data_IF_964040917328
#
_entry.id   IF_964040917328
#
_cell.length_a   1.000
_cell.length_b   1.000
_cell.length_c   1.000
_cell.angle_alpha   90.00
_cell.angle_beta   90.00
_cell.angle_gamma   90.00
#
_symmetry.space_group_name_H-M   'P 1'
#
loop_
_entity.id
_entity.type
_entity.pdbx_description
1 polymer ?
#
# COMPACT_ATOMS: atom_id res chain seq x y z
N UNK A 1 -1.89 -0.70 -37.43
CA UNK A 1 -1.52 -0.01 -35.65
C UNK A 1 -0.07 -0.68 -36.51
N UNK A 2 1.28 0.03 -36.43
CA UNK A 2 2.96 -0.58 -36.04
C UNK A 2 2.71 -1.07 -34.46
N UNK A 3 3.39 -2.02 -34.33
CA UNK A 3 3.90 -2.67 -33.15
C UNK A 3 4.67 -1.46 -32.58
N UNK A 4 5.56 -0.92 -33.02
CA UNK A 4 6.24 0.30 -32.36
C UNK A 4 5.36 1.00 -31.64
N UNK A 5 4.70 1.74 -32.47
CA UNK A 5 3.26 2.77 -32.31
C UNK A 5 2.69 2.55 -30.88
N UNK A 6 2.33 0.82 -31.26
CA UNK A 6 1.78 0.22 -29.96
C UNK A 6 2.64 0.85 -28.78
N UNK A 7 3.50 0.07 -28.46
CA UNK A 7 4.44 0.17 -27.76
C UNK A 7 5.11 1.55 -27.11
N UNK A 8 5.24 2.11 -27.78
CA UNK A 8 4.93 4.14 -27.50
C UNK A 8 4.26 4.30 -26.84
N UNK A 9 2.42 3.63 -27.12
CA UNK A 9 1.58 4.12 -26.16
C UNK A 9 1.23 3.43 -25.14
N UNK A 10 1.90 1.97 -25.23
CA UNK A 10 1.70 1.58 -23.49
C UNK A 10 2.68 2.13 -22.87
N UNK A 11 3.78 2.46 -23.07
CA UNK A 11 5.10 3.15 -22.45
C UNK A 11 4.29 4.99 -22.30
N UNK A 12 3.83 5.32 -23.11
CA UNK A 12 3.43 6.87 -22.32
C UNK A 12 2.47 6.60 -21.61
N UNK A 13 1.03 5.94 -21.78
CA UNK A 13 0.26 4.94 -20.90
C UNK A 13 0.75 5.58 -19.43
N UNK A 14 1.96 4.20 -18.99
CA UNK A 14 2.17 3.33 -18.13
C UNK A 14 2.61 4.72 -17.17
N UNK A 15 3.39 5.33 -17.87
CA UNK A 15 4.22 6.93 -17.23
C UNK A 15 2.96 7.94 -17.16
N UNK A 16 2.07 8.50 -17.85
CA UNK A 16 0.89 9.38 -17.68
C UNK A 16 0.15 9.40 -16.33
N UNK A 17 -0.22 7.74 -16.47
CA UNK A 17 -1.51 6.89 -15.72
C UNK A 17 -0.88 7.23 -14.35
N UNK A 18 0.42 6.88 -14.59
CA UNK A 18 1.17 6.84 -12.57
C UNK A 18 1.41 8.25 -12.50
N UNK A 19 1.43 9.15 -13.37
CA UNK A 19 1.95 10.52 -12.93
C UNK A 19 0.33 10.99 -12.45
N UNK A 20 -0.99 11.44 -13.41
CA UNK A 20 -1.88 11.03 -12.68
C UNK A 20 -2.81 10.94 -11.49
N UNK A 21 -2.25 9.29 -11.28
CA UNK A 21 -2.70 8.68 -9.64
C UNK A 21 -2.23 9.67 -9.09
N UNK A 22 -0.24 9.85 -9.06
CA UNK A 22 0.28 10.26 -7.75
C UNK A 22 0.11 11.59 -7.34
N UNK A 23 -0.65 12.71 -8.52
CA UNK A 23 -0.90 13.65 -8.19
C UNK A 23 -2.66 13.69 -7.70
N UNK A 24 -3.24 12.78 -8.33
CA UNK A 24 -4.85 12.92 -7.11
C UNK A 24 -4.97 12.89 -5.93
N UNK A 25 -3.42 11.14 -6.02
CA UNK A 25 -3.67 11.05 -4.32
C UNK A 25 -2.97 12.32 -3.37
N UNK A 26 -2.07 13.47 -3.93
CA UNK A 26 -1.35 14.31 -3.58
C UNK A 26 -2.83 15.73 -3.13
N UNK A 27 -3.49 15.83 -4.42
CA UNK A 27 -4.53 16.65 -3.91
C UNK A 27 -5.52 16.20 -3.23
N UNK A 28 -5.98 14.85 -2.79
CA UNK A 28 -6.82 14.41 -1.99
C UNK A 28 -5.96 14.61 -0.35
N UNK A 29 -4.74 14.26 -0.50
CA UNK A 29 -3.95 14.89 1.03
C UNK A 29 -4.25 16.19 1.01
N UNK A 30 -3.56 17.05 0.30
CA UNK A 30 -4.12 18.55 0.47
C UNK A 30 -5.41 18.92 1.02
N UNK A 31 -6.10 18.52 0.04
CA UNK A 31 -7.62 18.94 0.47
C UNK A 31 -7.95 18.31 1.64
N UNK A 32 -7.32 17.11 2.46
CA UNK A 32 -7.46 16.31 3.50
C UNK A 32 -7.17 17.31 4.64
N UNK A 33 -5.92 17.91 4.50
CA UNK A 33 -4.72 18.24 5.13
C UNK A 33 -6.23 20.47 5.57
N UNK A 34 -6.53 20.48 4.30
CA UNK A 34 -7.24 22.06 4.07
C UNK A 34 -8.22 21.74 5.54
N UNK A 35 -9.33 21.01 4.95
CA UNK A 35 -10.55 20.02 5.66
C UNK A 35 -10.65 20.42 7.35
N UNK A 36 -9.63 19.69 7.66
CA UNK A 36 -8.96 19.41 8.55
C UNK A 36 -8.56 19.95 9.77
N UNK A 37 -7.99 21.51 8.79
CA UNK A 37 -7.30 22.62 9.12
C UNK A 37 -5.54 22.02 10.01
N UNK A 38 -4.90 21.80 9.18
CA UNK A 38 -3.58 21.01 9.84
C UNK A 38 -2.99 22.40 8.96
N UNK A 39 -1.58 22.66 10.03
CA UNK A 39 -1.12 24.01 10.03
C UNK A 39 0.70 23.71 8.99
N UNK A 40 0.19 22.59 8.63
CA UNK A 40 1.35 22.32 7.00
C UNK A 40 0.71 22.41 6.01
N UNK A 41 -0.55 22.54 5.62
CA UNK A 41 -1.56 23.30 4.88
C UNK A 41 -0.87 24.47 4.13
N UNK A 42 -0.73 24.22 2.74
CA UNK A 42 -0.09 25.40 1.99
C UNK A 42 -0.95 25.57 0.80
N UNK A 43 -1.39 27.13 0.92
CA UNK A 43 -2.26 26.73 -0.59
C UNK A 43 -2.35 26.65 -1.63
N UNK A 44 -0.44 27.67 -1.75
CA UNK A 44 0.27 27.37 -3.19
C UNK A 44 0.68 25.83 -3.82
N UNK A 45 1.01 24.96 -2.63
CA UNK A 45 1.19 23.48 -3.02
C UNK A 45 -0.32 23.15 -3.50
N UNK A 46 -1.59 23.26 -3.09
CA UNK A 46 -2.82 22.78 -3.62
C UNK A 46 -3.03 23.30 -5.08
N UNK A 47 -2.87 24.99 -5.63
CA UNK A 47 -2.52 25.06 -7.14
C UNK A 47 -1.40 25.47 -7.89
N UNK A 48 -0.38 24.74 -7.13
CA UNK A 48 0.95 23.74 -8.30
C UNK A 48 0.38 22.28 -8.37
N UNK A 49 -0.34 22.22 -7.47
CA UNK A 49 -0.71 20.42 -7.90
C UNK A 49 -1.81 20.52 -8.79
N UNK A 50 -2.87 21.34 -8.86
CA UNK A 50 -3.88 21.23 -10.04
C UNK A 50 -3.40 21.97 -11.03
N UNK A 51 -2.39 22.82 -11.29
CA UNK A 51 -1.81 23.29 -12.53
C UNK A 51 -0.87 21.69 -13.04
N UNK A 52 -0.28 21.06 -12.52
CA UNK A 52 0.35 20.07 -12.63
C UNK A 52 -0.65 19.12 -13.12
N UNK A 53 -2.01 19.13 -12.69
CA UNK A 53 -2.86 17.96 -13.45
C UNK A 53 -3.43 18.05 -14.32
N UNK A 54 -3.84 19.47 -14.49
CA UNK A 54 -4.40 20.28 -16.35
C UNK A 54 -3.49 20.09 -17.04
N UNK A 55 -2.31 20.11 -16.98
CA UNK A 55 -0.97 20.10 -17.90
C UNK A 55 -1.37 18.10 -18.09
N UNK A 56 -0.92 17.27 -16.91
CA UNK A 56 -1.42 16.15 -17.12
C UNK A 56 -2.41 15.44 -17.94
N UNK A 57 -3.66 16.32 -18.28
CA UNK A 57 -4.62 15.62 -18.67
C UNK A 57 -4.38 16.24 -19.74
N UNK A 58 -3.83 17.34 -20.29
CA UNK A 58 -3.86 17.59 -21.56
C UNK A 58 -2.87 16.51 -22.70
N UNK A 59 -1.77 15.77 -21.83
CA UNK A 59 -1.13 15.11 -22.18
C UNK A 59 -1.70 13.46 -22.25
N UNK A 60 -2.64 13.19 -21.73
CA UNK A 60 -3.94 12.10 -21.51
C UNK A 60 -4.68 12.25 -22.66
N UNK A 61 -5.50 13.23 -22.71
CA UNK A 61 -6.35 14.11 -23.82
C UNK A 61 -5.43 13.43 -25.27
N UNK A 62 -4.25 14.31 -25.77
CA UNK A 62 -3.45 13.61 -26.73
C UNK A 62 -2.98 11.99 -27.29
N UNK A 63 -3.18 11.62 -25.84
CA UNK A 63 -2.94 9.79 -25.80
C UNK A 63 -4.13 9.23 -26.54
N UNK A 64 -5.33 9.95 -25.74
CA UNK A 64 -6.46 9.56 -25.81
C UNK A 64 -6.71 9.35 -28.13
N UNK A 65 -6.31 10.52 -28.57
CA UNK A 65 -6.29 11.01 -29.78
C UNK A 65 -5.07 9.80 -30.51
N UNK A 66 -4.09 9.34 -29.84
CA UNK A 66 -3.34 8.07 -30.30
C UNK A 66 -1.66 9.25 -30.31
N UNK A 67 -1.76 10.06 -29.73
CA UNK A 67 -0.31 10.60 -29.83
C UNK A 67 0.45 10.04 -29.04
N UNK A 68 1.67 10.17 -28.83
CA UNK A 68 2.35 9.55 -27.54
C UNK A 68 3.54 10.38 -27.12
N UNK A 69 3.64 10.46 -26.06
CA UNK A 69 4.73 11.34 -25.10
C UNK A 69 6.20 11.13 -25.12
N UNK A 70 5.94 9.96 -24.95
CA UNK A 70 7.62 9.31 -25.17
C UNK A 70 7.17 8.15 -25.60
N UNK A 71 8.61 7.88 -26.83
CA UNK A 71 8.93 7.17 -27.60
C UNK A 71 10.47 6.19 -27.44
N UNK A 72 10.20 4.60 -27.48
CA UNK A 72 11.53 4.30 -27.04
C UNK A 72 12.56 4.43 -27.97
N UNK A 73 12.52 4.41 -29.52
CA UNK A 73 14.09 5.15 -30.68
C UNK A 73 13.97 6.64 -30.18
N UNK A 74 13.67 7.25 -29.03
CA UNK A 74 14.19 8.57 -29.00
C UNK A 74 15.22 7.97 -27.69
N UNK A 75 15.58 6.71 -27.09
CA UNK A 75 16.07 6.65 -25.57
C UNK A 75 15.97 7.89 -24.89
N UNK A 76 17.45 8.89 -24.77
CA UNK A 76 17.38 9.80 -23.76
C UNK A 76 17.29 11.02 -24.35
N UNK A 77 16.84 11.10 -25.81
CA UNK A 77 16.34 11.96 -26.73
C UNK A 77 15.17 12.79 -26.96
N UNK A 78 14.27 12.73 -25.20
CA UNK A 78 12.71 12.49 -25.05
C UNK A 78 12.02 14.07 -25.75
N UNK A 79 11.41 14.64 -26.28
CA UNK A 79 10.25 15.67 -26.41
C UNK A 79 10.16 16.65 -24.76
N UNK A 80 10.15 17.70 -24.93
CA UNK A 80 10.20 18.72 -24.02
C UNK A 80 8.79 18.63 -22.85
N UNK A 81 7.52 17.93 -23.33
CA UNK A 81 6.81 17.44 -22.81
C UNK A 81 6.95 16.18 -21.53
N UNK A 82 8.11 14.94 -22.63
CA UNK A 82 8.57 13.82 -21.63
C UNK A 82 9.65 14.24 -20.83
N UNK A 83 10.56 15.44 -20.78
CA UNK A 83 11.31 15.90 -19.94
C UNK A 83 10.65 16.57 -18.94
N UNK A 84 10.00 17.10 -19.28
CA UNK A 84 8.93 18.10 -17.90
C UNK A 84 7.95 16.54 -17.12
N UNK A 85 7.45 15.62 -17.72
CA UNK A 85 6.94 14.95 -17.12
C UNK A 85 8.03 13.97 -16.03
N UNK A 86 9.11 13.50 -16.79
CA UNK A 86 10.23 13.46 -15.51
C UNK A 86 10.72 14.05 -14.33
N UNK A 87 10.61 15.66 -14.68
CA UNK A 87 10.72 16.69 -13.49
C UNK A 87 9.23 16.38 -12.50
N UNK A 88 7.88 15.85 -12.80
CA UNK A 88 6.95 15.64 -12.67
C UNK A 88 7.48 14.65 -11.41
N UNK A 89 7.65 13.34 -12.19
CA UNK A 89 8.06 12.17 -11.68
C UNK A 89 9.26 12.52 -10.37
N UNK A 90 10.39 13.36 -10.36
CA UNK A 90 10.95 13.72 -9.09
C UNK A 90 10.94 14.47 -8.69
N UNK A 91 9.90 15.07 -8.65
CA UNK A 91 8.98 16.04 -7.66
C UNK A 91 8.58 15.06 -6.80
N UNK A 92 7.75 14.30 -7.40
CA UNK A 92 6.82 13.75 -6.39
C UNK A 92 7.59 12.50 -5.74
N UNK A 93 9.17 11.99 -5.93
CA UNK A 93 10.04 11.36 -5.20
C UNK A 93 10.28 12.11 -4.22
N UNK A 94 10.85 13.10 -4.63
CA UNK A 94 11.41 13.96 -2.97
C UNK A 94 10.03 14.32 -1.97
N UNK A 95 9.42 14.18 -2.43
CA UNK A 95 8.43 14.53 -1.36
C UNK A 95 7.66 12.78 -0.44
N UNK A 96 7.92 12.11 -1.21
CA UNK A 96 7.59 10.85 -0.81
C UNK A 96 8.50 10.39 0.52
N UNK A 97 9.35 10.22 0.20
CA UNK A 97 10.49 10.01 1.40
C UNK A 97 10.35 10.64 2.40
N UNK A 98 9.96 12.34 2.57
CA UNK A 98 9.76 13.08 3.93
C UNK A 98 8.60 12.21 4.38
N UNK A 99 7.44 11.97 3.75
CA UNK A 99 6.16 11.80 4.23
C UNK A 99 6.23 10.77 4.74
N UNK A 100 7.32 9.70 3.88
CA UNK A 100 6.96 8.41 4.51
C UNK A 100 7.97 7.90 6.06
N UNK A 101 8.63 9.06 6.16
CA UNK A 101 9.04 9.04 7.33
C UNK A 101 8.60 9.95 8.40
N UNK A 102 8.18 10.83 8.50
CA UNK A 102 7.04 11.47 9.06
C UNK A 102 5.79 10.56 9.95
N UNK A 103 5.14 9.52 8.71
CA UNK A 103 4.37 8.84 9.11
C UNK A 103 4.96 7.64 10.26
N UNK A 104 6.12 7.08 9.81
CA UNK A 104 6.70 6.14 10.35
C UNK A 104 7.08 7.09 11.92
N UNK A 105 7.83 7.93 12.05
CA UNK A 105 7.74 8.89 13.32
C UNK A 105 6.17 8.77 13.97
N UNK A 106 4.67 9.40 13.80
CA UNK A 106 3.95 8.96 14.10
C UNK A 106 3.07 7.86 14.52
N UNK A 107 3.55 6.74 14.01
CA UNK A 107 3.32 5.39 14.49
C UNK A 107 3.96 4.41 15.75
N UNK A 108 5.90 4.96 15.51
CA UNK A 108 6.33 5.26 16.71
C UNK A 108 6.02 5.88 18.06
N UNK A 109 4.96 7.26 18.30
CA UNK A 109 4.81 7.64 19.26
C UNK A 109 3.42 7.32 20.00
N UNK A 110 2.85 6.34 19.23
CA UNK A 110 1.79 5.79 19.77
C UNK A 110 0.45 6.50 20.58
N UNK A 111 0.73 7.45 20.33
CA UNK A 111 -0.76 8.28 21.22
C UNK A 111 -1.05 9.09 20.56
N UNK A 112 -2.23 8.65 19.27
CA UNK A 112 -3.02 9.20 18.62
C UNK A 112 -4.28 10.30 18.87
N UNK A 113 -4.88 10.16 20.08
CA UNK A 113 -5.41 10.74 20.53
C UNK A 113 -5.34 11.71 21.33
N UNK A 114 -4.04 11.92 21.82
CA UNK A 114 -3.71 13.25 22.19
C UNK A 114 -3.08 14.15 21.16
N UNK A 115 -2.68 13.84 19.78
CA UNK A 115 -1.74 14.21 18.97
C UNK A 115 -2.19 14.31 17.70
N UNK A 116 -3.66 15.02 17.87
CA UNK A 116 -4.68 16.03 16.72
C UNK A 116 -3.83 15.93 15.22
N UNK A 117 -3.12 16.97 15.30
CA UNK A 117 -2.21 16.96 13.78
C UNK A 117 -1.04 15.47 13.41
N UNK A 118 -0.78 14.35 14.20
CA UNK A 118 -0.26 13.76 13.54
C UNK A 118 -1.50 12.73 13.11
N UNK A 119 -2.81 12.50 14.01
CA UNK A 119 -4.38 12.06 13.18
C UNK A 119 -4.35 12.63 11.94
N UNK A 120 -4.18 13.87 11.80
CA UNK A 120 -5.10 14.42 10.45
C UNK A 120 -3.86 14.10 9.56
N UNK A 121 -2.44 13.87 9.68
CA UNK A 121 -1.33 13.31 8.89
C UNK A 121 -1.60 12.43 9.08
N UNK A 122 -1.77 11.10 9.22
CA UNK A 122 -2.57 9.68 8.90
C UNK A 122 -3.57 9.95 7.83
N UNK A 123 -4.44 10.52 8.45
CA UNK A 123 -5.72 10.14 7.68
C UNK A 123 -5.66 11.04 6.19
N UNK A 124 -4.77 11.99 6.22
CA UNK A 124 -4.22 12.63 4.81
C UNK A 124 -3.34 11.60 3.71
N UNK A 125 -2.29 11.09 4.76
CA UNK A 125 -1.56 10.15 3.81
C UNK A 125 -2.41 8.86 3.55
N UNK A 126 -3.43 8.48 4.23
CA UNK A 126 -4.33 7.48 3.59
C UNK A 126 -5.20 7.72 2.85
N UNK A 127 -5.47 8.81 2.55
CA UNK A 127 -6.71 9.55 1.69
C UNK A 127 -5.80 9.15 0.16
N UNK A 128 -4.26 10.55 0.40
CA UNK A 128 -3.51 10.48 -0.44
C UNK A 128 -3.36 8.57 -1.67
N UNK A 129 -3.30 7.68 -0.72
CA UNK A 129 -2.74 6.14 -1.08
C UNK A 129 -4.00 5.71 -1.45
N UNK A 130 -5.26 6.10 -1.17
CA UNK A 130 -6.38 5.36 -1.45
C UNK A 130 -6.85 6.11 -2.66
N UNK A 131 -7.03 7.75 -3.44
CA UNK A 131 -7.45 8.07 -4.07
C UNK A 131 -6.31 7.93 -5.42
N UNK A 132 -4.74 7.87 -5.17
CA UNK A 132 -3.74 7.16 -5.79
C UNK A 132 -4.21 6.30 -6.38
N UNK A 133 -4.54 5.03 -5.94
CA UNK A 133 -4.47 3.59 -6.08
C UNK A 133 -5.54 3.65 -6.90
N UNK A 134 -6.74 4.15 -6.75
CA UNK A 134 -8.17 4.48 -7.38
C UNK A 134 -8.26 4.96 -9.12
N UNK A 135 -7.19 6.04 -9.09
CA UNK A 135 -6.73 6.64 -10.44
C UNK A 135 -5.74 5.76 -11.19
N UNK A 136 -5.34 5.03 -10.42
CA UNK A 136 -4.29 3.90 -11.26
C UNK A 136 -4.91 3.19 -11.83
N UNK A 137 -5.78 2.62 -11.09
CA UNK A 137 -6.64 1.25 -11.72
C UNK A 137 -7.35 1.91 -12.91
N UNK A 138 -8.12 2.73 -12.07
CA UNK A 138 -9.29 3.36 -13.35
C UNK A 138 -8.25 3.83 -14.91
N UNK A 139 -7.36 4.48 -14.27
CA UNK A 139 -6.57 5.00 -15.64
C UNK A 139 -6.18 3.89 -16.65
N UNK A 140 -6.09 2.03 -16.41
CA UNK A 140 -5.92 1.12 -16.80
C UNK A 140 -7.15 0.76 -17.66
N UNK A 141 -8.41 0.72 -16.67
CA UNK A 141 -9.72 0.65 -17.41
C UNK A 141 -9.96 1.14 -18.26
N UNK A 142 -9.54 2.97 -18.38
CA UNK A 142 -9.82 3.42 -19.52
C UNK A 142 -8.92 3.37 -20.53
N UNK A 143 -7.75 2.78 -20.79
CA UNK A 143 -6.90 2.90 -21.58
C UNK A 143 -6.86 1.57 -22.18
N UNK A 144 -7.61 0.58 -21.36
CA UNK A 144 -8.06 -0.82 -22.15
C UNK A 144 -9.15 -0.78 -22.92
N UNK A 145 -10.17 0.68 -22.40
CA UNK A 145 -11.18 0.94 -23.38
C UNK A 145 -10.69 1.34 -24.43
N UNK A 146 -10.55 2.45 -24.64
CA UNK A 146 -9.97 3.41 -25.34
C UNK A 146 -9.24 2.25 -26.81
N UNK A 147 -8.45 1.26 -26.17
CA UNK A 147 -7.57 0.75 -27.62
C UNK A 147 -8.06 -0.74 -27.00
N UNK A 148 -9.44 -1.32 -27.17
CA UNK A 148 -9.94 -2.17 -26.99
C UNK A 148 -9.08 -3.66 -26.51
N UNK A 149 -8.28 -3.25 -25.68
CA UNK A 149 -7.94 -4.10 -24.26
C UNK A 149 -8.89 -4.63 -23.55
N UNK A 150 -9.84 -6.08 -23.86
CA UNK A 150 -10.98 -6.46 -22.89
C UNK A 150 -10.58 -6.98 -21.54
N UNK A 151 -8.86 -7.39 -21.90
CA UNK A 151 -8.24 -8.67 -20.69
C UNK A 151 -8.12 -7.49 -19.82
N UNK A 152 -7.18 -6.38 -20.18
CA UNK A 152 -6.75 -5.25 -19.51
C UNK A 152 -8.11 -4.56 -18.48
N UNK A 153 -9.45 -4.14 -19.28
CA UNK A 153 -10.48 -4.27 -18.91
C UNK A 153 -10.96 -4.97 -17.76
N UNK A 154 -11.31 -6.09 -17.86
CA UNK A 154 -11.76 -7.49 -17.15
C UNK A 154 -10.64 -7.39 -15.65
N UNK A 155 -9.15 -6.85 -15.85
CA UNK A 155 -8.23 -7.46 -14.78
C UNK A 155 -8.36 -5.96 -13.48
N UNK A 156 -7.82 -4.84 -14.10
CA UNK A 156 -8.39 -3.98 -13.70
C UNK A 156 -9.84 -3.02 -12.83
N UNK A 157 -10.56 -3.66 -13.55
CA UNK A 157 -11.76 -3.15 -13.34
C UNK A 157 -12.16 -4.07 -11.88
N UNK A 158 -11.98 -4.95 -11.74
CA UNK A 158 -12.28 -6.09 -10.86
C UNK A 158 -11.35 -5.24 -9.04
N UNK A 159 -10.04 -4.78 -9.57
CA UNK A 159 -9.41 -4.03 -8.93
C UNK A 159 -9.50 -2.69 -8.34
N UNK A 160 -10.26 -2.08 -9.45
CA UNK A 160 -10.80 -0.64 -8.95
C UNK A 160 -12.21 -0.36 -8.23
N UNK A 161 -13.16 -1.60 -8.44
CA UNK A 161 -14.47 -1.77 -7.42
C UNK A 161 -14.07 -1.98 -6.34
N UNK A 162 -12.97 -2.81 -5.61
CA UNK A 162 -12.11 -3.38 -4.34
C UNK A 162 -11.45 -2.27 -3.95
N UNK A 163 -10.77 -0.82 -4.79
CA UNK A 163 -10.21 0.25 -4.16
C UNK A 163 -11.41 1.02 -3.57
N UNK A 164 -12.59 1.19 -4.60
CA UNK A 164 -13.84 1.98 -3.77
C UNK A 164 -14.32 1.85 -2.59
N UNK A 165 -13.84 1.04 -1.90
CA UNK A 165 -14.16 0.70 -0.58
C UNK A 165 -13.16 1.41 0.00
N UNK A 166 -12.02 1.28 -0.31
CA UNK A 166 -10.80 2.34 0.57
C UNK A 166 -11.08 3.96 0.42
N UNK A 167 -11.93 4.51 -0.68
CA UNK A 167 -11.91 5.47 -1.04
C UNK A 167 -13.39 5.97 0.26
N UNK A 168 -14.22 5.18 0.06
CA UNK A 168 -15.02 5.20 1.42
C UNK A 168 -14.61 5.73 2.55
N UNK A 169 -14.08 4.20 3.23
CA UNK A 169 -13.09 4.56 4.70
C UNK A 169 -12.05 6.21 4.46
N UNK A 170 -11.34 6.49 3.74
CA UNK A 170 -10.71 7.36 3.79
C UNK A 170 -11.98 8.60 3.97
N UNK A 171 -13.18 8.82 3.32
CA UNK A 171 -13.75 10.04 3.37
C UNK A 171 -14.60 9.54 5.02
N UNK A 172 -14.52 8.23 5.27
CA UNK A 172 -15.51 7.93 6.25
C UNK A 172 -14.15 8.80 7.87
N UNK A 173 -13.29 8.51 7.75
CA UNK A 173 -11.99 8.95 8.59
C UNK A 173 -12.21 10.52 8.57
N UNK A 174 -12.04 10.79 7.30
CA UNK A 174 -12.10 12.79 7.28
C UNK A 174 -13.33 13.30 7.63
N UNK A 175 -14.54 12.38 7.80
CA UNK A 175 -16.01 12.76 7.53
C UNK A 175 -16.11 12.62 9.98
N UNK A 176 -15.72 11.36 10.13
CA UNK A 176 -15.77 11.38 11.73
C UNK A 176 -14.47 11.99 12.55
N UNK A 177 -13.23 12.53 11.59
CA UNK A 177 -12.67 13.00 12.73
C UNK A 177 -13.19 14.49 12.61
N UNK A 178 -13.72 14.95 11.77
CA UNK A 178 -14.41 16.52 11.84
C UNK A 178 -15.55 16.76 12.77
N UNK A 179 -16.12 15.75 12.95
CA UNK A 179 -17.35 15.59 14.20
C UNK A 179 -16.68 15.55 15.33
N UNK A 180 -16.14 15.87 16.17
CA UNK A 180 -15.12 15.38 17.37
C UNK A 180 -16.19 14.98 18.87
N UNK A 181 -17.25 15.23 18.52
CA UNK A 181 -18.29 14.94 19.77
C UNK A 181 -18.79 13.31 19.43
N UNK A 182 -18.24 12.65 18.24
CA UNK A 182 -18.90 11.19 17.38
C UNK A 182 -17.65 10.58 17.38
N UNK A 183 -16.33 10.26 17.87
CA UNK A 183 -15.26 9.59 17.38
C UNK A 183 -15.78 8.44 18.10
N UNK A 184 -15.98 7.48 17.50
CA UNK A 184 -15.62 6.08 18.11
C UNK A 184 -14.57 5.57 18.70
N UNK A 185 -14.89 5.35 20.19
CA UNK A 185 -13.40 4.58 20.95
C UNK A 185 -12.52 3.68 20.09
N UNK A 186 -12.68 3.12 18.96
CA UNK A 186 -11.91 1.95 18.30
C UNK A 186 -11.47 3.09 17.12
N UNK A 187 -11.92 4.63 16.72
CA UNK A 187 -11.47 5.57 15.48
C UNK A 187 -9.59 5.06 15.76
N UNK A 188 -8.97 5.58 16.39
CA UNK A 188 -7.45 5.73 16.33
C UNK A 188 -6.78 4.29 16.04
N UNK A 189 -7.45 3.08 16.66
CA UNK A 189 -6.67 1.60 16.57
C UNK A 189 -6.67 1.09 14.90
N UNK A 190 -7.64 1.63 14.27
CA UNK A 190 -8.97 1.59 12.79
C UNK A 190 -7.94 2.63 11.99
N UNK A 191 -7.43 3.22 12.08
CA UNK A 191 -6.91 4.39 11.40
C UNK A 191 -5.33 3.95 11.45
N UNK A 192 -4.67 3.46 12.53
CA UNK A 192 -3.40 2.95 12.72
C UNK A 192 -3.31 1.56 12.25
N UNK A 193 -4.30 0.98 12.47
CA UNK A 193 -4.05 -0.51 11.61
C UNK A 193 -4.28 -0.20 9.78
N UNK A 194 -4.67 0.93 9.25
CA UNK A 194 -4.46 1.41 7.75
C UNK A 194 -3.90 1.50 7.66
N UNK A 195 -3.02 2.40 8.33
CA UNK A 195 -1.52 3.52 8.18
C UNK A 195 -0.89 2.61 8.21
N UNK A 196 -0.30 1.39 8.92
CA UNK A 196 0.58 1.11 9.36
C UNK A 196 1.69 0.64 8.04
N UNK A 197 1.77 0.18 7.12
CA UNK A 197 1.66 -0.63 5.99
C UNK A 197 2.17 0.94 4.63
N UNK A 198 1.79 2.13 4.96
CA UNK A 198 1.79 3.73 4.22
C UNK A 198 3.54 3.57 4.10
N UNK A 199 4.23 3.86 4.93
CA UNK A 199 5.29 4.02 4.85
C UNK A 199 5.94 3.31 3.44
N UNK A 200 6.15 2.13 4.20
CA UNK A 200 6.71 1.39 3.34
C UNK A 200 6.29 1.01 1.64
N UNK A 201 4.81 1.77 1.37
CA UNK A 201 3.79 1.63 0.38
C UNK A 201 4.59 2.80 -0.48
N UNK A 202 4.40 4.17 0.39
CA UNK A 202 5.26 5.21 -0.35
C UNK A 202 6.43 4.85 -0.80
N UNK A 203 7.55 4.03 -0.23
CA UNK A 203 8.94 3.81 -0.14
C UNK A 203 8.89 2.86 -1.92
N UNK A 204 7.87 2.22 -1.94
CA UNK A 204 7.76 1.40 -3.39
C UNK A 204 7.28 2.47 -4.48
N UNK A 205 6.46 3.64 -4.21
CA UNK A 205 6.42 4.61 -4.92
C UNK A 205 7.94 4.81 -5.71
N UNK A 206 8.70 5.29 -4.81
CA UNK A 206 9.51 6.05 -4.94
C UNK A 206 10.66 5.17 -6.00
N UNK A 207 10.30 3.63 -5.61
CA UNK A 207 11.34 2.50 -6.44
C UNK A 207 10.72 2.59 -7.34
N UNK A 208 9.34 2.48 -8.17
CA UNK A 208 8.42 2.54 -9.07
C UNK A 208 9.04 3.93 -10.17
N UNK A 209 9.04 4.96 -9.43
CA UNK A 209 9.68 6.33 -10.28
C UNK A 209 10.95 6.16 -10.25
N UNK A 210 11.74 5.14 -9.31
CA UNK A 210 12.92 5.30 -10.09
C UNK A 210 13.65 4.08 -11.20
N UNK A 211 12.70 3.39 -11.00
CA UNK A 211 12.64 2.14 -12.01
C UNK A 211 12.17 3.29 -13.78
N UNK A 212 10.99 3.79 -13.41
CA UNK A 212 10.45 4.46 -14.70
C UNK A 212 11.51 5.64 -15.48
N UNK A 213 12.28 6.45 -14.39
CA UNK A 213 13.41 7.43 -14.86
C UNK A 213 14.52 6.90 -15.37
N UNK A 214 14.72 5.23 -15.11
CA UNK A 214 16.08 4.54 -15.92
C UNK A 214 15.20 3.96 -16.79
N UNK A 215 14.26 4.23 -17.42
CA UNK A 215 13.56 2.88 -18.65
C UNK A 215 14.25 3.56 -19.46
N UNK A 216 14.87 4.67 -20.19
CA UNK A 216 15.35 5.01 -21.47
C UNK A 216 17.33 4.94 -20.99
N UNK A 217 17.63 4.39 -19.87
CA UNK A 217 19.22 4.45 -19.40
C UNK A 217 19.70 3.20 -19.23
N UNK A 218 18.85 2.31 -20.29
CA UNK A 218 19.63 0.82 -19.97
C UNK A 218 19.39 0.09 -19.04
N UNK A 219 19.92 -0.94 -18.48
CA UNK A 219 19.25 -1.89 -17.14
C UNK A 219 19.21 -1.48 -15.92
N UNK A 220 18.00 -1.61 -15.49
CA UNK A 220 17.90 -1.12 -13.77
C UNK A 220 18.40 -2.35 -13.11
N UNK A 221 19.85 -1.71 -12.73
CA UNK A 221 20.92 -2.57 -11.30
C UNK A 221 20.52 -2.33 -9.96
N UNK A 222 20.72 -3.15 -9.02
CA UNK A 222 20.80 -2.80 -7.72
C UNK A 222 21.42 -1.65 -7.07
N UNK A 223 22.41 -0.79 -7.99
CA UNK A 223 22.34 0.39 -7.80
C UNK A 223 21.53 1.90 -7.81
N UNK A 224 20.62 1.86 -8.76
CA UNK A 224 19.92 1.89 -9.23
C UNK A 224 17.88 1.75 -8.10
N UNK A 225 18.16 0.88 -7.39
CA UNK A 225 17.05 0.22 -6.93
C UNK A 225 17.23 0.84 -5.60
N UNK A 226 18.64 1.99 -5.20
CA UNK A 226 18.86 2.31 -4.12
C UNK A 226 20.26 1.23 -3.07
N UNK A 227 20.39 0.29 -3.40
CA UNK A 227 20.85 -0.51 -2.92
C UNK A 227 22.74 -0.26 -2.45
N UNK A 228 23.63 -0.37 -1.58
CA UNK A 228 24.86 -0.53 -0.99
C UNK A 228 25.53 -1.82 -1.90
N UNK A 229 26.73 -1.34 -2.35
CA UNK A 229 27.04 -3.22 -2.86
C UNK A 229 27.85 -4.01 -1.91
N UNK A 230 27.69 -4.03 -0.74
CA UNK A 230 27.55 -4.92 0.67
C UNK A 230 26.01 -5.62 0.63
N UNK A 231 25.29 -5.13 0.33
CA UNK A 231 23.67 -5.45 0.37
C UNK A 231 23.21 -5.84 -1.14
N UNK A 232 23.47 -5.35 -1.99
CA UNK A 232 22.84 -5.34 -3.47
C UNK A 232 23.68 -6.91 -3.73
N UNK A 233 25.20 -7.91 -3.31
CA UNK A 233 25.61 -8.60 -3.34
C UNK A 233 24.69 -9.93 -2.70
N UNK A 234 24.50 -9.81 -1.36
CA UNK A 234 23.72 -10.41 -0.32
C UNK A 234 22.13 -11.03 -1.10
N UNK A 235 21.49 -9.86 -1.55
CA UNK A 235 20.04 -9.96 -2.94
C UNK A 235 20.39 -10.82 -4.11
N UNK A 236 21.02 -10.32 -4.58
CA UNK A 236 22.11 -11.31 -5.52
C UNK A 236 22.37 -12.88 -5.51
N UNK A 237 23.25 -12.92 -4.25
CA UNK A 237 23.57 -14.63 -3.64
C UNK A 237 21.97 -14.75 -3.08
N UNK A 238 21.30 -14.26 -3.15
CA UNK A 238 19.58 -14.68 -2.66
C UNK A 238 18.77 -15.27 -4.16
N UNK A 239 19.32 -14.76 -5.12
CA UNK A 239 18.54 -15.06 -6.42
C UNK A 239 17.30 -14.37 -6.65
N UNK A 240 17.12 -12.89 -5.87
CA UNK A 240 16.42 -11.83 -6.20
C UNK A 240 16.43 -10.25 -7.23
N UNK A 241 16.32 -10.57 -8.28
CA UNK A 241 16.23 -9.54 -9.18
C UNK A 241 16.26 -8.09 -8.65
N UNK A 242 16.71 -6.84 -8.55
CA UNK A 242 17.09 -6.16 -8.62
C UNK A 242 15.35 -4.83 -8.14
N UNK A 243 14.47 -4.99 -9.50
CA UNK A 243 13.31 -4.65 -9.15
C UNK A 243 12.91 -5.49 -7.96
N UNK A 244 12.44 -6.92 -7.80
CA UNK A 244 12.23 -7.63 -6.71
C UNK A 244 12.62 -6.98 -5.06
N UNK A 245 13.69 -6.74 -4.70
CA UNK A 245 14.60 -6.66 -4.26
C UNK A 245 14.17 -5.54 -3.52
N UNK A 246 13.98 -4.20 -4.37
CA UNK A 246 13.54 -3.13 -3.99
C UNK A 246 11.98 -2.81 -3.46
N UNK A 247 11.37 -3.69 -4.32
CA UNK A 247 9.74 -3.73 -3.43
C UNK A 247 10.26 -4.06 -1.76
N UNK A 248 10.75 -5.55 -1.92
CA UNK A 248 11.19 -6.23 0.05
C UNK A 248 11.57 -4.88 0.58
N UNK A 249 12.73 -4.78 0.32
CA UNK A 249 13.67 -3.45 1.00
C UNK A 249 12.18 -2.49 1.24
N UNK A 250 11.60 -1.71 0.30
CA UNK A 250 11.01 -0.62 0.89
C UNK A 250 9.84 -0.69 1.59
N UNK A 251 9.49 -1.94 1.82
CA UNK A 251 8.51 -2.86 3.18
C UNK A 251 9.07 -3.19 4.01
N UNK A 252 10.89 -2.47 4.23
CA UNK A 252 11.37 -2.83 5.56
C UNK A 252 11.55 -4.30 5.74
N UNK A 253 11.88 -5.32 4.70
CA UNK A 253 12.07 -6.42 5.12
C UNK A 253 13.82 -6.59 4.64
N UNK A 254 14.38 -7.76 5.79
CA UNK A 254 15.47 -8.40 5.28
C UNK A 254 15.31 -8.92 4.55
N UNK A 255 16.81 -9.58 3.99
CA UNK A 255 16.37 -10.59 3.11
C UNK A 255 16.69 -11.79 3.55
N UNK A 256 17.29 -12.12 4.77
CA UNK A 256 17.11 -13.50 5.72
C UNK A 256 15.28 -13.66 6.05
N UNK A 257 14.36 -12.71 5.99
CA UNK A 257 13.05 -12.75 6.06
C UNK A 257 12.20 -13.06 4.98
N UNK A 258 12.89 -12.43 3.89
CA UNK A 258 12.66 -12.50 2.79
C UNK A 258 12.64 -14.09 2.55
N UNK A 259 13.64 -14.49 2.61
CA UNK A 259 13.59 -15.86 2.38
C UNK A 259 12.81 -17.19 3.07
N UNK A 260 12.48 -16.90 4.71
CA UNK A 260 11.63 -17.39 5.11
C UNK A 260 9.88 -17.13 3.85
N UNK A 261 9.54 -15.73 3.87
CA UNK A 261 7.83 -15.64 3.40
C UNK A 261 8.26 -16.16 1.60
N UNK A 262 9.05 -16.42 1.19
CA UNK A 262 9.03 -16.82 0.17
C UNK A 262 9.05 -18.72 0.14
N UNK A 263 9.81 -19.49 0.95
CA UNK A 263 9.89 -20.56 1.23
C UNK A 263 8.25 -21.10 1.55
N UNK A 264 7.29 -20.71 2.07
CA UNK A 264 6.48 -20.76 2.37
C UNK A 264 5.03 -20.53 1.60
N UNK A 265 6.22 -19.67 0.24
CA UNK A 265 5.13 -19.53 -0.94
C UNK A 265 4.67 -18.08 -1.32
N UNK A 266 5.05 -17.46 -0.40
CA UNK A 266 4.95 -15.97 -0.40
C UNK A 266 5.61 -15.18 -1.15
N UNK A 267 5.26 -15.40 -2.22
CA UNK A 267 6.17 -14.09 -3.27
C UNK A 267 6.33 -12.76 -3.32
N UNK A 268 4.64 -12.14 -3.05
CA UNK A 268 4.48 -11.03 -3.10
C UNK A 268 4.75 -9.74 -2.15
N UNK A 269 5.51 -9.32 -1.95
CA UNK A 269 6.34 -8.55 -0.78
C UNK A 269 5.30 -7.67 -0.39
N UNK A 270 3.90 -6.96 -0.73
CA UNK A 270 2.28 -6.20 -0.10
C UNK A 270 1.88 -7.50 0.79
N UNK A 271 1.57 -8.62 0.09
CA UNK A 271 1.29 -9.48 0.94
C UNK A 271 2.02 -10.27 2.12
N UNK A 272 3.20 -10.33 2.16
CA UNK A 272 3.72 -10.82 2.97
C UNK A 272 4.03 -9.35 4.48
N UNK A 273 3.76 -8.25 3.60
CA UNK A 273 3.78 -7.05 4.43
C UNK A 273 2.46 -6.13 5.23
N UNK A 274 1.23 -6.96 4.81
CA UNK A 274 0.24 -6.78 5.42
C UNK A 274 -0.12 -7.74 6.88
N UNK A 275 0.47 -9.10 5.96
CA UNK A 275 0.18 -10.34 7.34
C UNK A 275 1.39 -10.24 8.58
N UNK A 276 2.85 -9.59 7.84
CA UNK A 276 3.94 -8.94 8.73
C UNK A 276 3.16 -8.19 9.35
N UNK A 277 2.65 -7.09 9.73
CA UNK A 277 1.95 -5.61 9.46
C UNK A 277 0.43 -6.55 10.94
N UNK A 278 0.08 -7.11 10.35
CA UNK A 278 -1.05 -7.90 11.44
C UNK A 278 0.02 -8.67 12.64
N UNK A 279 0.98 -9.04 12.72
CA UNK A 279 1.49 -9.56 13.81
C UNK A 279 1.55 -11.40 13.11
N UNK A 280 1.58 -11.41 12.10
CA UNK A 280 1.77 -13.13 11.89
C UNK A 280 3.11 -13.47 11.36
N UNK A 281 3.55 -14.60 11.82
CA UNK A 281 4.81 -14.49 11.24
C UNK A 281 4.91 -15.62 9.61
N UNK A 282 5.27 -16.15 8.58
CA UNK A 282 5.24 -16.77 7.73
C UNK A 282 4.66 -17.86 7.38
N UNK A 283 5.02 -18.86 8.66
CA UNK A 283 4.03 -20.29 9.02
C UNK A 283 2.67 -19.99 9.31
N UNK A 284 2.54 -19.26 10.54
CA UNK A 284 1.34 -18.60 10.88
C UNK A 284 0.25 -18.59 9.39
N UNK A 285 1.14 -17.66 8.65
CA UNK A 285 0.05 -16.72 7.61
C UNK A 285 0.11 -18.26 6.82
N UNK A 286 0.42 -19.19 5.96
CA UNK A 286 0.21 -20.43 5.58
C UNK A 286 -1.33 -20.58 5.84
N UNK A 287 -1.58 -21.17 7.39
CA UNK A 287 -2.49 -21.74 7.61
C UNK A 287 -3.63 -20.79 7.97
N UNK A 288 -3.81 -19.57 7.71
CA UNK A 288 -4.97 -18.43 7.81
C UNK A 288 -4.79 -18.14 6.17
N UNK A 289 -4.29 -18.13 5.29
CA UNK A 289 -4.26 -18.24 4.00
C UNK A 289 -5.06 -19.07 3.32
N UNK A 290 -4.78 -20.81 3.94
CA UNK A 290 -5.16 -21.71 3.58
C UNK A 290 -7.44 -22.14 3.49
N UNK A 291 -7.21 -21.19 4.69
CA UNK A 291 -8.75 -20.58 4.36
C UNK A 291 -9.32 -19.61 4.37
N UNK A 292 -8.92 -19.11 3.27
CA UNK A 292 -8.68 -17.82 3.02
C UNK A 292 -9.50 -16.36 3.31
N UNK A 293 -8.73 -16.56 4.79
CA UNK A 293 -8.68 -15.09 5.68
C UNK A 293 -8.17 -14.41 5.21
N UNK A 294 -8.38 -12.89 5.24
CA UNK A 294 -7.76 -12.13 5.03
C UNK A 294 -6.77 -11.29 6.41
N UNK A 295 -5.69 -10.82 6.74
CA UNK A 295 -5.11 -10.31 7.55
C UNK A 295 -5.90 -9.65 8.62
N UNK A 296 -6.82 -8.80 8.32
CA UNK A 296 -7.92 -8.20 9.63
C UNK A 296 -8.45 -9.11 10.06
N UNK A 297 -9.17 -9.94 8.64
CA UNK A 297 -10.20 -11.06 10.03
C UNK A 297 -9.35 -12.10 10.40
N UNK A 298 -8.19 -12.30 10.13
CA UNK A 298 -7.15 -13.98 10.79
C UNK A 298 -7.01 -12.98 12.21
N UNK A 299 -6.61 -11.42 12.45
CA UNK A 299 -6.21 -10.94 13.88
C UNK A 299 -7.56 -10.45 14.77
N UNK A 300 -8.44 -10.72 14.02
CA UNK A 300 -9.80 -10.43 14.91
C UNK A 300 -10.16 -12.15 15.68
N UNK A 301 -9.71 -12.98 15.21
CA UNK A 301 -10.06 -14.30 15.36
C UNK A 301 -9.13 -14.87 16.26
N UNK A 302 -7.87 -14.26 15.37
CA UNK A 302 -6.36 -14.94 16.63
C UNK A 302 -6.36 -14.37 17.94
N UNK A 303 -6.93 -12.69 18.00
CA UNK A 303 -6.99 -12.04 19.40
C UNK A 303 -7.91 -12.86 20.50
N UNK A 304 -9.19 -13.65 19.83
CA UNK A 304 -9.97 -14.41 20.65
C UNK A 304 -8.93 -16.07 20.69
N UNK A 305 -8.29 -16.35 20.39
CA UNK A 305 -7.58 -17.52 20.79
C UNK A 305 -7.87 -18.77 19.79
N UNK A 306 -8.52 -18.34 18.80
CA UNK A 306 -9.30 -19.16 17.52
C UNK A 306 -7.90 -19.69 16.64
N UNK A 307 -7.94 -20.89 16.33
CA UNK A 307 -7.30 -21.41 15.11
C UNK A 307 -7.95 -20.71 13.75
N UNK A 308 -7.00 -21.17 12.60
CA UNK A 308 -7.41 -20.79 11.66
C UNK A 308 -8.64 -21.80 11.43
N UNK A 309 -8.39 -23.01 11.66
CA UNK A 309 -9.45 -23.89 11.18
C UNK A 309 -10.71 -23.92 11.78
N UNK A 310 -10.62 -23.34 13.27
CA UNK A 310 -12.20 -22.88 14.06
C UNK A 310 -12.89 -22.09 13.59
N UNK A 311 -12.00 -20.73 13.36
CA UNK A 311 -12.40 -19.96 12.66
C UNK A 311 -12.96 -19.51 11.42
N UNK A 312 -12.73 -20.68 10.26
CA UNK A 312 -13.56 -20.67 9.04
C UNK A 312 -14.62 -21.68 9.38
N UNK A 313 -14.71 -22.23 10.21
CA UNK A 313 -16.00 -23.49 10.57
C UNK A 313 -17.21 -22.30 11.01
N UNK A 314 -16.60 -21.79 11.99
CA UNK A 314 -17.22 -20.66 12.62
C UNK A 314 -18.41 -19.33 11.61
N UNK A 315 -17.58 -18.79 10.84
CA UNK A 315 -17.68 -17.92 9.65
C UNK A 315 -17.96 -18.78 8.44
N UNK A 316 -18.22 -19.79 8.30
CA UNK A 316 -19.37 -21.13 7.47
C UNK A 316 -20.46 -21.08 7.81
N UNK A 317 -20.40 -21.04 9.76
CA UNK A 317 -21.79 -20.66 10.11
C UNK A 317 -22.57 -20.04 10.10
N UNK A 318 -21.85 -18.72 10.04
CA UNK A 318 -22.91 -16.79 9.33
C UNK A 318 -22.04 -16.01 11.04
N UNK A 319 -21.13 -16.93 11.66
CA UNK A 319 -20.05 -16.00 12.66
C UNK A 319 -19.52 -15.37 11.96
N UNK A 320 -19.60 -14.05 11.93
CA UNK A 320 -18.27 -13.26 11.54
C UNK A 320 -17.42 -12.43 12.61
N UNK A 321 -18.21 -12.37 13.80
CA UNK A 321 -17.43 -11.19 14.77
C UNK A 321 -16.99 -12.34 16.08
N UNK A 322 -15.55 -12.82 16.15
CA UNK A 322 -15.45 -13.63 17.28
C UNK A 322 -15.94 -12.81 18.92
N UNK A 323 -15.63 -11.83 18.67
CA UNK A 323 -15.95 -10.85 20.22
C UNK A 323 -17.68 -11.18 20.53
N UNK A 324 -18.54 -11.67 19.62
CA UNK A 324 -19.98 -11.70 20.01
C UNK A 324 -20.52 -13.14 20.44
N UNK A 325 -18.60 -14.24 20.19
CA UNK A 325 -19.21 -15.55 20.68
C UNK A 325 -18.39 -15.73 21.74
N UNK A 326 -19.33 -16.44 22.83
CA UNK A 326 -18.61 -16.80 24.04
C UNK A 326 -18.14 -17.88 23.87
N UNK A 327 -17.05 -18.36 24.52
CA UNK A 327 -16.08 -19.63 24.10
C UNK A 327 -17.38 -21.17 24.08
N UNK A 328 -17.92 -20.85 25.35
CA UNK A 328 -18.94 -22.14 25.25
C UNK A 328 -19.72 -22.05 24.03
N UNK A 329 -20.67 -21.07 23.91
CA UNK A 329 -20.71 -21.25 22.44
C UNK A 329 -20.02 -21.80 21.00
N UNK A 330 -19.05 -21.31 21.19
CA UNK A 330 -17.88 -21.96 19.66
C UNK A 330 -18.03 -22.88 20.20
N UNK A 331 -17.25 -23.61 21.48
CA UNK A 331 -17.40 -24.95 21.47
C UNK A 331 -18.65 -25.61 21.05
N UNK A 332 -19.98 -25.39 21.50
CA UNK A 332 -20.88 -26.11 21.08
C UNK A 332 -21.09 -26.30 19.44
N UNK A 333 -21.03 -25.25 19.00
CA UNK A 333 -20.73 -25.08 17.38
C UNK A 333 -19.16 -25.67 16.66
N UNK A 334 -18.58 -26.25 17.48
CA UNK A 334 -17.30 -27.42 17.23
C UNK A 334 -17.56 -28.09 17.53
N UNK A 335 -18.48 -28.64 18.53
CA UNK A 335 -18.52 -30.34 19.33
C UNK A 335 -18.79 -31.14 18.09
N UNK A 336 -19.53 -30.94 16.98
CA UNK A 336 -20.08 -31.43 15.87
C UNK A 336 -19.02 -31.84 14.54
N UNK A 337 -17.49 -31.66 15.07
CA UNK A 337 -16.45 -31.60 13.93
C UNK A 337 -15.51 -32.31 14.76
N UNK A 338 -15.20 -33.64 14.68
CA UNK A 338 -14.08 -34.65 14.73
C UNK A 338 -13.04 -33.84 14.60
N UNK A 339 -12.65 -33.82 15.69
CA UNK A 339 -11.12 -32.80 15.77
C UNK A 339 -10.15 -33.55 14.75
N UNK A 340 -9.52 -32.75 14.08
CA UNK A 340 -8.40 -33.33 13.25
C UNK A 340 -7.32 -33.84 14.26
N UNK A 341 -6.67 -35.03 14.24
CA UNK A 341 -5.69 -35.78 14.75
C UNK A 341 -4.84 -34.90 15.23
N UNK A 342 -4.58 -34.67 16.30
CA UNK A 342 -3.54 -34.11 17.64
C UNK A 342 -2.64 -34.01 17.02
N UNK A 343 -1.75 -33.16 15.46
CA UNK A 343 -0.34 -32.71 15.90
C UNK A 343 0.44 -32.79 17.17
N UNK A 344 1.40 -34.00 17.16
CA UNK A 344 2.09 -33.56 18.32
C UNK A 344 1.96 -31.94 19.05
N UNK A 345 2.33 -32.12 20.49
CA UNK A 345 2.09 -30.52 21.23
C UNK A 345 3.37 -30.11 20.38
N UNK A 346 2.96 -28.92 19.62
CA UNK A 346 3.65 -28.20 19.46
C UNK A 346 4.29 -27.19 20.73
N UNK A 347 5.81 -26.71 20.84
CA UNK A 347 6.68 -25.77 21.35
C UNK A 347 5.10 -24.90 22.00
N UNK A 348 4.79 -24.48 23.59
CA UNK A 348 4.12 -23.48 23.85
C UNK A 348 4.19 -22.36 22.93
N UNK A 349 2.93 -21.96 22.37
CA UNK A 349 3.03 -20.65 21.22
C UNK A 349 3.21 -19.57 22.32
N UNK A 350 4.07 -18.73 21.68
CA UNK A 350 4.27 -17.50 22.44
C UNK A 350 2.40 -16.57 22.28
N UNK A 351 1.76 -16.26 23.32
CA UNK A 351 0.67 -15.64 24.05
C UNK A 351 0.65 -14.35 23.24
N UNK A 352 -0.19 -14.36 22.34
CA UNK A 352 -0.08 -13.54 21.34
C UNK A 352 -0.96 -12.15 22.00
N UNK A 353 0.26 -11.25 22.56
CA UNK A 353 0.09 -9.74 22.97
C UNK A 353 0.51 -8.97 21.78
N UNK A 354 -0.62 -8.31 21.38
CA UNK A 354 -0.97 -7.37 20.22
C UNK A 354 0.15 -5.92 21.35
N UNK A 355 0.97 -5.90 20.47
CA UNK A 355 2.04 -4.65 20.89
C UNK A 355 1.33 -3.53 21.39
N UNK A 356 1.23 -3.92 22.59
CA UNK A 356 0.58 -2.35 23.07
C UNK A 356 2.26 -1.92 23.37
N UNK A 357 2.69 -1.22 22.53
CA UNK A 357 3.90 -0.01 22.77
C UNK A 357 3.49 0.68 23.93
N UNK A 358 3.98 0.04 24.97
CA UNK A 358 4.28 0.66 26.19
C UNK A 358 5.12 1.78 26.12
N UNK A 359 4.65 3.23 26.48
CA UNK A 359 5.52 4.62 25.85
C UNK A 359 6.85 4.57 26.31
N UNK A 360 7.61 4.33 25.41
CA UNK A 360 8.96 4.31 25.29
C UNK A 360 9.10 5.66 26.75
N UNK A 361 9.73 4.97 28.21
CA UNK A 361 10.17 6.18 28.71
C UNK A 361 11.48 7.32 28.21
N UNK A 362 11.09 8.09 27.25
CA UNK A 362 12.30 8.87 26.93
C UNK A 362 12.77 9.77 28.26
N UNK A 363 13.57 9.12 28.51
CA UNK A 363 14.82 9.94 29.34
C UNK A 363 15.31 10.91 29.15
N UNK A 364 15.38 12.41 30.41
CA UNK A 364 15.43 13.63 30.33
C UNK A 364 16.72 14.16 28.66
N UNK A 365 16.81 14.45 28.17
CA UNK A 365 17.68 14.66 26.95
C UNK A 365 18.26 16.27 27.97
N UNK A 366 19.55 15.51 28.31
CA UNK A 366 20.40 16.11 29.09
C UNK A 366 21.19 17.34 28.16
#
# INVERSE_FOLDING_TARGET
MTDQKLKDQEISHRILNYLNAAYQGKFAALNTLLLLGHPSFKTSELEKTESNLKEIYSWLDDLWDGATLFQESRGTRQAEGAVRAFELLSNIQSELEPLAADIESVQETGDLPNQYNNTILLISAFSRSAYGEEHYANGFVRFGTVFNNSDMVKIWKHRANALSEKIKLANEFVRVFKDTDQIPDNFHAHLEFFCRTLPGLFRCHIHDIAQILHLFKGEFGYDKAGFLRPEASAWERAEIAPIDAGYWRALNFEKEEVLQWRKVGIVDPFVAAEWRAAGFDPDQTVDWLRVDFSPLLAIQWATEDYLPAEASILVSKGHHYPHLLTREQAEDLLADIKPPPKKSPEPSRPVFQIPVTAPKKIGPRR
#
